data_IF_282498761416
#
_entry.id   IF_282498761416
#
_cell.length_a   1.000
_cell.length_b   1.000
_cell.length_c   1.000
_cell.angle_alpha   90.00
_cell.angle_beta   90.00
_cell.angle_gamma   90.00
#
_symmetry.space_group_name_H-M   'P 1'
#
loop_
_entity.id
_entity.type
_entity.pdbx_description
1 polymer ?
#
# COMPACT_ATOMS: atom_id res chain seq x y z
N UNK A 1 -11.03 -28.83 9.31
CA UNK A 1 -9.94 -28.48 8.08
C UNK A 1 -9.86 -29.26 6.68
N UNK A 2 -10.19 -28.94 5.62
CA UNK A 2 -10.40 -29.76 4.69
C UNK A 2 -10.73 -29.61 3.30
N UNK A 3 -11.49 -28.10 3.89
CA UNK A 3 -12.62 -27.40 2.33
C UNK A 3 -11.59 -26.52 1.41
N UNK A 4 -10.55 -25.70 2.40
CA UNK A 4 -9.44 -25.18 1.44
C UNK A 4 -8.76 -26.19 0.17
N UNK A 5 -8.20 -27.20 0.85
CA UNK A 5 -8.16 -28.38 -0.62
C UNK A 5 -8.78 -28.96 -1.61
N UNK A 6 -10.11 -28.84 -1.19
CA UNK A 6 -11.63 -29.42 -2.29
C UNK A 6 -11.37 -28.38 -3.76
N UNK A 7 -11.28 -26.79 -2.71
CA UNK A 7 -11.41 -25.62 -3.91
C UNK A 7 -10.54 -25.51 -4.50
N UNK A 8 -8.90 -25.71 -4.44
CA UNK A 8 -8.25 -26.41 -4.97
C UNK A 8 -7.80 -26.95 -6.55
N UNK A 9 -8.38 -28.12 -5.91
CA UNK A 9 -8.64 -29.07 -7.03
C UNK A 9 -10.05 -29.15 -7.85
N UNK A 10 -10.75 -27.93 -8.13
CA UNK A 10 -11.76 -27.74 -9.03
C UNK A 10 -11.18 -26.38 -9.26
N UNK A 11 -10.24 -25.94 -9.30
CA UNK A 11 -9.62 -24.60 -9.39
C UNK A 11 -8.73 -25.59 -10.93
N UNK A 12 -8.42 -26.49 -10.79
CA UNK A 12 -7.24 -27.13 -11.91
C UNK A 12 -7.86 -27.13 -13.16
N UNK A 13 -9.29 -27.70 -13.26
CA UNK A 13 -9.78 -27.94 -14.18
C UNK A 13 -10.32 -26.83 -15.35
N UNK A 14 -10.21 -25.72 -14.75
CA UNK A 14 -10.53 -24.57 -16.26
C UNK A 14 -9.15 -23.64 -16.06
N UNK A 15 -8.83 -23.89 -17.43
CA UNK A 15 -7.52 -23.16 -17.46
C UNK A 15 -7.86 -21.76 -17.07
N UNK A 16 -6.96 -20.97 -16.56
CA UNK A 16 -6.81 -19.22 -16.37
C UNK A 16 -5.14 -19.40 -16.09
N UNK A 17 -4.51 -18.34 -17.20
CA UNK A 17 -2.92 -18.45 -16.88
C UNK A 17 -2.01 -17.94 -16.14
N UNK A 18 -2.59 -17.37 -14.87
CA UNK A 18 -1.65 -17.08 -13.50
C UNK A 18 -2.12 -17.35 -12.80
N UNK A 19 -1.20 -18.42 -12.20
CA UNK A 19 -0.64 -18.82 -10.61
C UNK A 19 0.31 -18.33 -10.48
N UNK A 20 0.80 -17.71 -9.46
CA UNK A 20 1.74 -17.45 -8.57
C UNK A 20 2.23 -18.38 -7.33
N UNK A 21 1.23 -19.02 -6.87
CA UNK A 21 0.80 -19.29 -5.94
C UNK A 21 1.00 -19.18 -4.63
N UNK A 22 0.82 -17.60 -4.40
CA UNK A 22 -0.05 -16.62 -3.49
C UNK A 22 -1.09 -16.32 -3.81
N UNK A 23 -2.09 -16.72 -3.20
CA UNK A 23 -3.53 -16.17 -3.56
C UNK A 23 -3.51 -15.02 -3.12
N UNK A 24 -3.48 -13.93 -2.48
CA UNK A 24 -2.98 -12.33 -2.42
C UNK A 24 -2.71 -12.18 -3.79
N UNK A 25 -1.69 -12.53 -4.10
CA UNK A 25 -1.15 -12.01 -5.73
C UNK A 25 -2.06 -13.02 -6.78
N UNK A 26 -2.52 -14.17 -6.59
CA UNK A 26 -3.33 -14.70 -7.98
C UNK A 26 -4.38 -13.62 -7.71
N UNK A 27 -5.17 -13.25 -6.63
CA UNK A 27 -6.46 -12.39 -6.50
C UNK A 27 -5.94 -10.69 -6.98
N UNK A 28 -5.22 -10.28 -7.11
CA UNK A 28 -4.83 -8.43 -7.94
C UNK A 28 -4.39 -8.84 -9.15
N UNK A 29 -3.19 -9.75 -9.43
CA UNK A 29 -1.82 -10.03 -10.52
C UNK A 29 -2.20 -10.57 -11.26
N UNK A 30 -3.42 -11.35 -11.58
CA UNK A 30 -4.12 -12.27 -12.05
C UNK A 30 -5.35 -11.63 -12.99
N UNK A 31 -5.77 -10.40 -12.06
CA UNK A 31 -6.56 -9.40 -13.13
C UNK A 31 -6.07 -8.56 -14.34
N UNK A 32 -6.46 -8.70 -15.46
CA UNK A 32 -5.69 -8.08 -16.54
C UNK A 32 -5.86 -6.64 -16.06
N UNK A 33 -6.99 -6.20 -15.57
CA UNK A 33 -7.72 -5.05 -15.75
C UNK A 33 -7.20 -4.09 -14.42
N UNK A 34 -6.03 -4.66 -13.63
CA UNK A 34 -5.42 -4.80 -12.12
C UNK A 34 -4.96 -3.15 -12.39
N UNK A 35 -4.57 -2.78 -13.29
CA UNK A 35 -3.67 -1.08 -13.81
C UNK A 35 -5.19 0.30 -13.37
N UNK A 36 -6.35 -0.15 -14.07
CA UNK A 36 -7.62 0.27 -13.52
C UNK A 36 -8.16 0.17 -12.96
N UNK A 37 -8.08 -1.05 -11.59
CA UNK A 37 -8.31 -1.55 -11.00
C UNK A 37 -7.67 -1.58 -9.57
N UNK A 38 -6.82 -0.66 -9.52
CA UNK A 38 -5.77 -0.56 -8.73
C UNK A 38 -6.12 -0.49 -6.91
N UNK A 39 -7.66 -0.15 -6.98
CA UNK A 39 -7.58 -0.58 -5.40
C UNK A 39 -8.09 -1.71 -5.04
N UNK A 40 -8.96 -2.59 -5.79
CA UNK A 40 -9.32 -4.20 -6.09
C UNK A 40 -8.65 -4.84 -4.99
N UNK A 41 -6.54 -4.67 -4.90
CA UNK A 41 -6.02 -5.19 -3.72
C UNK A 41 -6.45 -4.87 -2.53
N UNK A 42 -7.30 -4.20 -1.80
CA UNK A 42 -7.99 -4.05 -1.00
C UNK A 42 -8.66 -4.71 -0.38
N UNK A 43 -9.68 -5.85 -1.28
CA UNK A 43 -10.24 -6.94 -1.20
C UNK A 43 -9.50 -8.51 -1.09
N UNK A 44 -8.15 -8.10 -1.67
CA UNK A 44 -7.37 -9.61 -1.44
C UNK A 44 -6.66 -9.92 -0.38
N UNK A 45 -7.02 -8.97 0.60
CA UNK A 45 -5.99 -9.21 1.91
C UNK A 45 -6.59 -10.37 2.80
N UNK A 46 -5.94 -11.33 3.40
CA UNK A 46 -6.42 -12.27 4.25
C UNK A 46 -5.36 -12.37 5.39
N UNK A 47 -6.08 -13.22 6.24
CA UNK A 47 -5.29 -13.50 8.06
C UNK A 47 -6.21 -12.60 8.28
N UNK A 48 -5.23 -11.93 9.65
CA UNK A 48 -5.24 -10.92 10.65
C UNK A 48 -5.83 -9.32 9.94
N UNK A 49 -5.28 -9.25 8.93
CA UNK A 49 -5.42 -7.96 8.48
C UNK A 49 -6.19 -7.91 7.13
N UNK A 50 -7.21 -9.14 6.89
CA UNK A 50 -7.81 -8.81 5.93
C UNK A 50 -9.32 -7.48 5.81
N UNK A 51 -9.53 -7.20 6.77
CA UNK A 51 -10.26 -6.13 7.50
C UNK A 51 -10.04 -4.62 6.81
N UNK A 52 -7.90 -4.74 6.37
CA UNK A 52 -7.76 -3.51 6.02
C UNK A 52 -7.96 -2.92 4.84
N UNK A 53 -9.08 -1.78 4.54
CA UNK A 53 -9.40 -1.52 3.72
C UNK A 53 -8.41 0.01 3.02
N UNK A 54 -7.54 0.29 4.10
CA UNK A 54 -6.47 1.62 3.78
C UNK A 54 -7.30 2.73 3.19
N UNK A 55 -6.95 3.54 1.93
CA UNK A 55 -7.64 4.04 0.95
C UNK A 55 -8.81 3.81 0.04
N UNK A 56 -9.14 2.79 0.50
CA UNK A 56 -10.13 2.11 -0.69
C UNK A 56 -11.58 2.74 -0.44
N UNK A 57 -12.19 3.49 -2.18
CA UNK A 57 -13.25 3.87 -1.71
C UNK A 57 -12.66 5.88 -1.80
N UNK A 58 -11.62 5.61 -1.27
CA UNK A 58 -10.99 7.53 -1.42
C UNK A 58 -10.29 7.87 -3.29
N UNK A 59 -10.35 9.03 -3.08
CA UNK A 59 -9.67 9.47 -4.16
C UNK A 59 -8.21 8.98 -4.14
N UNK A 60 -7.66 9.21 -5.57
CA UNK A 60 -6.37 8.67 -6.31
C UNK A 60 -5.68 10.09 -5.86
N UNK A 61 -4.55 9.74 -4.89
CA UNK A 61 -3.48 11.05 -5.21
C UNK A 61 -2.01 10.55 -5.73
N UNK A 62 -1.92 11.22 -6.47
CA UNK A 62 -0.49 11.20 -7.61
C UNK A 62 0.63 11.94 -6.98
N UNK A 63 1.68 11.32 -6.71
CA UNK A 63 3.25 12.22 -6.20
C UNK A 63 3.69 12.38 -7.39
N UNK A 64 3.85 13.87 -7.15
CA UNK A 64 4.68 14.09 -8.21
C UNK A 64 6.08 14.93 -8.46
N UNK A 65 6.32 15.06 -6.66
CA UNK A 65 7.48 15.45 -6.81
C UNK A 65 7.84 15.35 -5.40
N UNK A 66 9.31 14.36 -5.57
CA UNK A 66 10.27 13.74 -4.57
C UNK A 66 11.05 14.27 -3.34
N UNK A 67 10.55 15.81 -3.38
CA UNK A 67 11.23 16.77 -1.72
C UNK A 67 10.83 16.34 -1.57
N UNK A 68 11.22 16.48 0.26
CA UNK A 68 10.92 16.92 1.07
C UNK A 68 11.53 17.65 2.27
N UNK A 69 11.10 18.77 2.02
CA UNK A 69 12.04 19.72 2.02
C UNK A 69 11.24 21.07 3.42
N UNK A 70 10.53 20.88 3.83
CA UNK A 70 9.46 21.10 4.73
C UNK A 70 8.54 20.29 5.50
N UNK A 71 9.41 19.64 6.35
CA UNK A 71 8.05 18.34 7.27
C UNK A 71 7.10 19.45 7.99
N UNK A 72 6.78 20.42 8.23
CA UNK A 72 5.84 21.48 8.88
C UNK A 72 4.59 21.81 8.01
N UNK A 73 5.21 22.03 7.14
CA UNK A 73 4.07 22.59 5.90
C UNK A 73 4.62 21.83 4.04
N UNK A 74 3.99 20.95 3.87
CA UNK A 74 4.15 20.25 3.40
C UNK A 74 3.58 20.76 1.72
N UNK A 75 4.52 20.12 0.36
CA UNK A 75 3.95 20.67 -0.62
C UNK A 75 3.04 19.91 -1.21
N UNK A 76 1.70 20.44 -1.93
CA UNK A 76 1.00 20.01 -3.14
C UNK A 76 2.56 19.02 -3.63
N UNK A 77 1.84 17.80 -4.34
CA UNK A 77 2.26 17.00 -5.33
C UNK A 77 3.21 15.91 -4.26
N UNK A 78 3.56 16.45 -2.85
CA UNK A 78 4.57 15.25 -2.39
C UNK A 78 3.79 14.94 -1.39
N UNK A 79 4.66 13.15 -0.95
CA UNK A 79 4.17 11.66 -0.64
C UNK A 79 3.85 12.76 0.98
N UNK A 80 4.53 13.67 1.42
CA UNK A 80 4.55 13.94 3.21
C UNK A 80 2.90 14.72 3.39
N UNK A 81 2.59 15.18 1.67
CA UNK A 81 1.01 16.29 1.90
C UNK A 81 0.44 15.20 1.70
N UNK A 82 0.35 14.33 1.12
CA UNK A 82 -0.39 13.05 1.31
C UNK A 82 -1.14 12.40 2.11
N UNK A 83 -0.01 11.99 2.70
CA UNK A 83 -0.45 11.24 4.08
C UNK A 83 -0.78 12.01 5.32
N UNK A 84 -0.95 13.37 5.51
CA UNK A 84 -0.96 13.75 6.51
C UNK A 84 -2.35 14.21 6.33
N UNK A 85 -3.47 14.00 5.15
CA UNK A 85 -4.76 14.05 4.66
C UNK A 85 -5.32 13.60 5.42
N UNK A 86 -7.01 14.24 6.06
CA UNK A 86 -7.81 13.98 6.91
C UNK A 86 -8.38 12.21 5.87
N UNK A 87 -8.75 12.95 4.86
CA UNK A 87 -9.33 12.17 4.26
C UNK A 87 -8.60 10.70 3.71
N UNK A 88 -9.37 9.64 3.51
CA UNK A 88 -8.69 8.41 2.68
C UNK A 88 -8.32 8.38 1.20
N UNK A 89 -7.08 8.06 1.12
CA UNK A 89 -6.37 8.54 0.30
C UNK A 89 -5.84 7.14 -0.58
N UNK A 90 -5.51 6.97 -2.03
CA UNK A 90 -5.21 5.95 -2.37
C UNK A 90 -3.75 6.32 -3.38
N UNK A 91 -2.75 6.60 -2.65
CA UNK A 91 -1.41 7.05 -3.25
C UNK A 91 -0.91 6.20 -4.47
N UNK A 92 -0.56 7.41 -5.56
CA UNK A 92 0.33 6.15 -6.43
C UNK A 92 1.29 7.14 -6.82
N UNK A 93 2.52 6.12 -7.67
CA UNK A 93 3.23 7.37 -8.32
C UNK A 93 3.68 6.71 -9.90
N UNK A 94 3.45 7.95 -10.71
CA UNK A 94 3.85 7.68 -12.10
C UNK A 94 4.97 7.39 -12.66
N UNK A 95 5.89 7.46 -12.27
CA UNK A 95 7.38 7.14 -12.20
C UNK A 95 7.94 6.52 -11.19
N UNK A 96 9.26 5.98 -11.09
CA UNK A 96 10.28 5.86 -10.65
C UNK A 96 10.57 6.85 -9.75
N UNK A 97 10.98 7.07 -8.05
CA UNK A 97 11.31 7.61 -7.09
C UNK A 97 12.17 7.54 -6.35
N UNK A 98 12.96 8.38 -5.96
CA UNK A 98 13.60 8.70 -4.74
C UNK A 98 13.29 9.87 -3.59
N UNK A 99 12.98 9.35 -2.83
CA UNK A 99 12.03 10.57 -1.58
C UNK A 99 13.03 10.11 -0.33
N UNK A 100 13.80 11.21 -0.24
CA UNK A 100 14.30 11.20 0.65
C UNK A 100 13.25 12.24 2.12
N UNK A 101 13.54 11.50 2.82
CA UNK A 101 12.92 12.36 4.37
C UNK A 101 13.71 12.78 5.20
N UNK A 102 13.44 14.07 5.27
CA UNK A 102 14.05 15.06 6.28
C UNK A 102 13.85 14.29 7.87
N UNK A 103 12.73 14.28 7.71
CA UNK A 103 12.16 13.84 9.02
C UNK A 103 11.30 12.32 8.93
N UNK A 104 11.01 11.49 10.40
CA UNK A 104 10.17 10.79 10.15
C UNK A 104 8.45 10.88 9.34
N UNK A 105 7.79 9.99 8.37
CA UNK A 105 6.79 10.02 7.69
C UNK A 105 5.61 9.71 9.00
N UNK A 106 4.60 10.39 9.65
CA UNK A 106 3.67 10.10 10.25
C UNK A 106 2.58 10.37 9.33
N UNK A 107 1.76 8.96 9.32
CA UNK A 107 0.46 8.89 8.78
C UNK A 107 -0.86 9.28 9.50
N UNK A 108 -1.86 10.01 8.62
CA UNK A 108 -3.17 9.78 9.16
C UNK A 108 -3.61 8.36 8.79
N UNK A 109 -4.67 7.73 9.10
CA UNK A 109 -6.08 6.72 8.87
C UNK A 109 -6.23 7.10 7.47
N UNK A 110 -6.89 5.63 6.70
CA UNK A 110 -7.34 5.60 5.75
C UNK A 110 -6.41 5.43 4.23
N UNK A 111 -4.61 5.37 4.52
CA UNK A 111 -3.97 5.79 3.68
C UNK A 111 -3.84 4.39 2.30
N UNK A 112 -3.32 4.32 1.54
CA UNK A 112 -2.52 3.22 0.77
C UNK A 112 -1.81 3.95 -0.05
N UNK A 113 -0.30 3.53 0.17
CA UNK A 113 0.97 3.76 -1.11
C UNK A 113 0.56 2.47 -1.81
N UNK A 114 0.78 2.89 -3.13
CA UNK A 114 0.32 2.04 -4.04
C UNK A 114 1.84 2.14 -4.87
N UNK A 115 3.04 1.76 -4.96
CA UNK A 115 4.09 1.79 -5.44
C UNK A 115 3.96 0.35 -7.13
N UNK A 116 3.15 -0.05 -7.36
CA UNK A 116 2.87 -0.84 -8.55
C UNK A 116 3.15 -0.09 -9.77
N UNK A 117 4.20 -0.78 -10.61
CA UNK A 117 4.16 0.23 -11.65
C UNK A 117 5.32 1.20 -11.75
N UNK A 118 5.92 1.40 -10.75
CA UNK A 118 7.43 2.27 -10.57
C UNK A 118 7.92 1.77 -9.35
N UNK A 119 9.56 2.19 -9.65
CA UNK A 119 10.33 1.92 -8.56
C UNK A 119 10.66 2.73 -7.37
N UNK A 120 10.27 2.63 -6.58
CA UNK A 120 10.09 3.95 -5.11
C UNK A 120 10.79 3.23 -4.38
N UNK A 121 11.46 4.09 -3.89
CA UNK A 121 12.72 4.21 -2.72
C UNK A 121 12.46 5.49 -1.80
N UNK A 122 11.83 5.20 -0.64
CA UNK A 122 12.16 5.78 0.71
C UNK A 122 13.53 5.33 1.19
N UNK A 123 13.60 6.99 1.77
CA UNK A 123 14.84 6.85 2.34
C UNK A 123 15.50 8.02 3.55
N UNK A 124 16.32 8.08 4.40
CA UNK A 124 16.27 8.96 5.35
C UNK A 124 15.21 8.85 6.72
N UNK A 125 15.69 9.76 7.48
CA UNK A 125 14.31 10.84 8.43
C UNK A 125 14.02 9.52 9.80
N UNK A 126 14.37 8.39 9.57
CA UNK A 126 12.81 7.52 10.20
C UNK A 126 12.07 7.20 8.91
N UNK A 127 12.28 5.79 8.58
CA UNK A 127 10.95 5.22 7.50
C UNK A 127 9.69 5.58 8.19
N UNK A 128 8.48 4.78 7.75
CA UNK A 128 7.74 4.99 7.86
C UNK A 128 7.33 4.85 9.24
N UNK A 129 6.36 5.43 10.10
CA UNK A 129 6.19 5.29 11.39
C UNK A 129 4.81 5.48 11.82
N UNK A 130 3.93 4.43 12.50
CA UNK A 130 2.77 4.22 12.47
C UNK A 130 2.48 4.54 14.07
N UNK A 131 2.06 5.80 14.26
CA UNK A 131 1.51 6.04 15.25
C UNK A 131 -0.13 6.31 15.98
N UNK A 132 -0.90 5.95 16.33
CA UNK A 132 -1.75 5.86 16.91
C UNK A 132 -3.39 5.71 15.61
N UNK A 133 -2.63 4.60 14.30
CA UNK A 133 -3.47 4.82 13.18
C UNK A 133 -4.59 3.64 13.70
N UNK A 134 -6.01 3.95 13.75
CA UNK A 134 -6.99 2.70 13.53
C UNK A 134 -6.83 1.71 12.75
N UNK A 135 -6.59 2.19 11.35
CA UNK A 135 -6.35 1.13 9.88
C UNK A 135 -5.37 0.96 9.04
N UNK A 136 -5.34 0.06 8.70
CA UNK A 136 -3.96 -0.52 8.31
C UNK A 136 -3.28 0.15 6.93
N UNK A 137 -2.26 0.46 6.79
CA UNK A 137 -1.24 1.05 5.86
C UNK A 137 -1.12 0.00 4.77
N UNK A 138 -1.42 -0.81 3.50
CA UNK A 138 -1.05 -1.47 2.51
C UNK A 138 0.26 -0.33 1.91
N UNK A 139 1.31 -0.69 2.45
CA UNK A 139 2.85 -0.32 1.29
C UNK A 139 3.37 -1.92 0.30
N UNK A 140 2.31 -1.59 -0.91
CA UNK A 140 3.25 -2.36 -2.05
C UNK A 140 3.95 -1.65 -3.11
N UNK A 141 4.80 -2.60 -2.74
CA UNK A 141 6.29 -2.56 -4.19
C UNK A 141 7.24 -0.95 -3.70
N UNK A 142 7.04 -0.82 -2.10
CA UNK A 142 7.68 0.62 -2.28
C UNK A 142 9.01 0.07 -0.79
N UNK A 143 9.98 0.36 -1.48
CA UNK A 143 10.83 -0.57 -0.47
C UNK A 143 11.79 1.13 0.01
N UNK A 144 11.93 0.83 1.59
CA UNK A 144 12.38 1.76 2.31
C UNK A 144 13.89 1.04 3.30
N UNK A 145 14.94 1.58 3.00
CA UNK A 145 16.18 1.02 3.56
C UNK A 145 16.55 1.68 4.73
N UNK A 146 15.55 2.09 5.81
CA UNK A 146 15.86 2.03 6.97
C UNK A 146 15.30 1.22 8.20
N UNK A 147 15.17 1.01 10.04
CA UNK A 147 14.44 0.14 10.40
C UNK A 147 13.42 1.59 10.65
N UNK A 148 12.03 0.45 9.87
CA UNK A 148 10.40 1.12 10.26
C UNK A 148 10.29 0.61 12.01
N UNK A 149 10.57 2.02 12.70
CA UNK A 149 9.45 1.78 14.38
C UNK A 149 8.05 1.39 13.80
N UNK A 150 7.43 0.55 13.85
CA UNK A 150 5.74 -0.14 13.83
C UNK A 150 5.61 -0.15 15.55
N UNK A 151 5.42 0.72 16.13
CA UNK A 151 4.67 0.33 17.64
C UNK A 151 3.76 -0.45 17.15
N UNK A 152 3.53 -1.57 17.37
CA UNK A 152 2.60 -2.66 17.55
C UNK A 152 1.64 -2.59 18.45
N UNK A 153 1.17 -1.16 19.11
CA UNK A 153 0.06 -0.93 19.86
C UNK A 153 -1.50 -1.19 19.14
N UNK A 154 -2.07 -1.88 19.52
CA UNK A 154 -3.42 -1.93 18.96
C UNK A 154 -3.94 -1.98 17.49
N UNK A 155 -3.58 -3.56 17.37
CA UNK A 155 -3.99 -4.33 15.86
C UNK A 155 -5.03 -5.22 17.13
N UNK A 156 -6.26 -4.81 17.52
CA UNK A 156 -7.50 -5.11 18.30
C UNK A 156 -9.01 -4.66 17.61
#
# INVERSE_FOLDING_TARGET
KVNASMARREMLSSGSACMTGNPIDDCWKCDPEWPNNRQRLADCAIGFGQYAKGGKGGEYYVVTDSSDDDPVTPKPGTLRYAVIKNEPLWIVFPSNMLIKLKQELIFNSYKTIDGRGADVHIVGGGCITLQFITTLIACLDVRCNQYSRVPIQNLT
#
